data_IF_074188491452
#
_entry.id   IF_074188491452
#
_cell.length_a   1.000
_cell.length_b   1.000
_cell.length_c   1.000
_cell.angle_alpha   90.00
_cell.angle_beta   90.00
_cell.angle_gamma   90.00
#
_symmetry.space_group_name_H-M   'P 1'
#
loop_
_entity.id
_entity.type
_entity.pdbx_description
1 polymer ?
#
# COMPACT_ATOMS: atom_id res chain seq x y z
N UNK A 1 -9.04 8.22 0.83
CA UNK A 1 -8.20 9.35 1.90
C UNK A 1 -7.44 10.48 1.53
N UNK A 2 -7.26 11.44 2.57
CA UNK A 2 -6.51 12.30 2.02
C UNK A 2 -5.88 12.78 2.93
N UNK A 3 -5.17 12.44 4.57
CA UNK A 3 -4.12 12.38 4.82
C UNK A 3 -4.21 11.30 5.97
N UNK A 4 -2.65 10.67 5.98
CA UNK A 4 -2.49 9.59 6.37
C UNK A 4 -3.10 8.57 6.79
N UNK A 5 -3.79 8.13 5.55
CA UNK A 5 -5.59 7.44 5.93
C UNK A 5 -4.90 6.38 5.89
N UNK A 6 -3.66 5.35 5.95
CA UNK A 6 -3.33 4.24 5.66
C UNK A 6 -2.91 4.23 7.06
N UNK A 7 -2.40 4.16 8.63
CA UNK A 7 -1.55 4.39 9.39
C UNK A 7 -1.94 3.14 10.86
N UNK A 8 -0.93 3.51 11.00
CA UNK A 8 -0.95 2.36 12.38
C UNK A 8 0.17 1.72 12.79
N UNK A 9 0.06 0.24 13.81
CA UNK A 9 0.89 -0.49 14.35
C UNK A 9 0.81 -1.81 14.07
N UNK A 10 -0.10 -2.40 12.62
CA UNK A 10 -0.27 -3.62 12.22
C UNK A 10 0.34 -3.79 10.82
N UNK A 11 0.95 -4.86 10.88
CA UNK A 11 1.28 -5.54 9.41
C UNK A 11 0.37 -5.38 8.38
N UNK A 12 0.82 -4.93 7.29
CA UNK A 12 -0.82 -5.04 6.16
C UNK A 12 -0.27 -5.66 4.53
N UNK A 13 -0.89 -6.09 3.86
CA UNK A 13 -0.39 -6.14 2.39
C UNK A 13 -1.57 -5.70 2.10
N UNK A 14 -1.46 -5.36 0.96
CA UNK A 14 -2.35 -4.65 -0.34
C UNK A 14 -2.28 -4.88 -1.28
N UNK A 15 -2.68 -6.14 -1.92
CA UNK A 15 -2.26 -6.68 -3.42
C UNK A 15 -3.51 -6.58 -4.06
N UNK A 16 -3.45 -5.93 -5.64
CA UNK A 16 -4.44 -5.30 -6.34
C UNK A 16 -5.43 -4.43 -5.80
N UNK A 17 -4.94 -3.58 -5.18
CA UNK A 17 -5.63 -2.75 -4.31
C UNK A 17 -5.72 -1.20 -5.23
N UNK A 18 -7.04 -0.81 -5.16
CA UNK A 18 -7.30 0.45 -5.65
C UNK A 18 -7.33 1.78 -4.41
N UNK A 19 -6.45 2.52 -4.71
CA UNK A 19 -6.01 3.23 -3.49
C UNK A 19 -6.40 4.64 -4.35
N UNK A 20 -7.58 5.23 -3.48
CA UNK A 20 -7.98 6.64 -3.95
C UNK A 20 -7.59 7.67 -3.21
N UNK A 21 -7.66 8.44 -3.85
CA UNK A 21 -6.75 9.88 -3.43
C UNK A 21 -8.11 11.07 -3.47
N UNK A 22 -8.29 11.46 -2.30
CA UNK A 22 -9.37 12.81 -2.02
C UNK A 22 -9.07 13.96 -1.88
N UNK A 23 -9.07 14.90 -3.16
CA UNK A 23 -8.51 16.16 -3.10
C UNK A 23 -8.98 17.06 -1.85
N UNK A 24 -8.11 18.30 -0.84
CA UNK A 24 -9.01 18.69 -0.11
C UNK A 24 -10.33 19.66 -1.04
N UNK A 25 -11.61 20.03 -0.66
CA UNK A 25 -12.27 21.09 -1.04
C UNK A 25 -11.79 22.92 -1.83
N UNK A 26 -10.01 23.25 -1.18
CA UNK A 26 -9.79 24.01 -1.17
C UNK A 26 -8.17 24.15 -2.43
N UNK A 27 -7.93 22.57 -2.54
CA UNK A 27 -6.79 22.30 -2.92
C UNK A 27 -6.27 20.89 -3.13
N UNK A 28 -5.83 20.97 -4.86
CA UNK A 28 -6.04 19.32 -4.90
C UNK A 28 -5.06 18.66 -4.17
N UNK A 29 -3.89 18.91 -3.32
CA UNK A 29 -3.40 17.97 -2.65
C UNK A 29 -3.88 17.17 -1.46
N UNK A 30 -3.65 15.83 -1.36
CA UNK A 30 -4.20 14.65 -0.96
C UNK A 30 -3.35 14.33 0.72
N UNK A 31 -2.47 14.84 0.36
CA UNK A 31 -1.39 15.01 1.61
C UNK A 31 -0.65 13.63 1.27
N UNK A 32 -0.54 12.18 2.25
CA UNK A 32 0.46 11.43 2.39
C UNK A 32 -0.70 9.94 2.38
N UNK A 33 -0.36 8.67 1.64
CA UNK A 33 -1.14 7.65 1.23
C UNK A 33 -0.58 6.90 2.51
N UNK A 34 0.74 6.90 3.26
CA UNK A 34 0.88 6.32 4.38
C UNK A 34 1.33 6.71 5.48
N UNK A 35 1.23 6.34 7.30
CA UNK A 35 1.67 6.78 7.93
C UNK A 35 1.93 5.08 8.92
N UNK A 36 3.14 4.91 8.54
CA UNK A 36 3.47 3.62 9.32
C UNK A 36 4.28 3.62 10.38
N UNK A 37 3.82 3.14 11.47
CA UNK A 37 4.41 3.44 12.65
C UNK A 37 5.88 2.14 12.71
N UNK A 38 5.73 1.44 13.77
CA UNK A 38 6.80 0.53 13.76
C UNK A 38 6.92 -0.83 13.43
N UNK A 39 6.11 -0.86 12.11
CA UNK A 39 5.34 -1.93 11.03
C UNK A 39 5.36 -2.16 9.60
N UNK A 40 5.05 -2.32 9.18
CA UNK A 40 5.45 -3.21 7.79
C UNK A 40 4.21 -3.03 6.53
N UNK A 41 3.88 -2.47 6.04
CA UNK A 41 3.12 -2.13 4.79
C UNK A 41 4.05 -2.62 3.88
N UNK A 42 3.06 -3.28 2.76
CA UNK A 42 3.37 -3.84 1.52
C UNK A 42 2.29 -3.49 0.53
N UNK A 43 2.61 -3.04 -0.36
CA UNK A 43 1.33 -2.50 -1.88
C UNK A 43 2.01 -3.15 -2.79
N UNK A 44 1.93 -3.79 -3.27
CA UNK A 44 1.54 -4.94 -4.43
C UNK A 44 0.76 -4.65 -5.52
N UNK A 45 1.11 -4.43 -7.09
CA UNK A 45 0.27 -4.51 -8.01
C UNK A 45 -1.08 -3.41 -7.90
N UNK A 46 -1.18 -2.66 -7.61
CA UNK A 46 -2.19 -1.63 -7.02
C UNK A 46 -2.33 -0.21 -7.91
N UNK A 47 -3.27 0.28 -7.78
CA UNK A 47 -3.34 1.26 -8.84
C UNK A 47 -3.86 2.45 -7.65
N UNK A 48 -3.38 3.80 -7.66
CA UNK A 48 -3.59 4.95 -7.37
C UNK A 48 -4.16 5.64 -8.32
N UNK A 49 -5.37 6.52 -7.95
CA UNK A 49 -6.74 6.72 -8.60
C UNK A 49 -6.55 8.26 -7.72
N UNK A 50 -7.50 9.23 -7.76
CA UNK A 50 -7.69 10.10 -7.55
C UNK A 50 -9.06 11.22 -7.72
N UNK A 51 -10.35 11.55 -6.55
CA UNK A 51 -11.35 12.17 -6.98
C UNK A 51 -10.32 13.59 -6.92
N UNK A 52 -10.54 14.61 -7.90
CA UNK A 52 -9.77 15.85 -7.48
C UNK A 52 -11.12 17.28 -6.74
N UNK A 53 -11.74 16.53 -6.08
CA UNK A 53 -12.75 17.32 -5.39
C UNK A 53 -13.48 18.85 -6.23
N UNK A 54 -13.27 18.91 -7.40
CA UNK A 54 -13.89 19.82 -8.00
C UNK A 54 -13.03 20.68 -8.34
N UNK A 55 -11.57 20.70 -7.58
CA UNK A 55 -10.48 21.52 -7.82
C UNK A 55 -9.86 21.12 -9.35
N UNK A 56 -9.38 22.53 -9.80
CA UNK A 56 -8.24 22.41 -11.18
C UNK A 56 -7.10 21.89 -10.83
N UNK A 57 -6.31 21.64 -9.44
CA UNK A 57 -5.22 21.12 -9.45
C UNK A 57 -5.49 19.43 -9.60
N UNK A 58 -4.71 18.52 -9.86
CA UNK A 58 -4.86 17.16 -9.30
C UNK A 58 -4.37 16.44 -8.18
N UNK A 59 -5.79 15.91 -7.60
CA UNK A 59 -5.49 15.54 -6.05
C UNK A 59 -3.88 14.93 -5.85
N UNK A 60 -2.68 15.13 -5.57
CA UNK A 60 -1.71 14.25 -5.36
C UNK A 60 -0.98 13.93 -4.16
N UNK A 61 -0.43 12.88 -3.63
CA UNK A 61 0.03 12.80 -2.56
C UNK A 61 1.73 12.10 -2.51
N UNK A 62 2.16 11.81 -1.43
CA UNK A 62 3.19 11.15 -1.01
C UNK A 62 2.29 9.61 -1.01
N UNK A 63 3.60 8.53 -1.41
CA UNK A 63 3.41 7.54 -0.98
C UNK A 63 3.47 7.35 0.84
N UNK A 64 4.42 8.01 1.41
CA UNK A 64 3.59 7.86 3.22
C UNK A 64 5.20 8.73 3.35
N UNK A 65 4.90 8.91 4.50
CA UNK A 65 5.70 9.56 5.83
C UNK A 65 6.41 8.59 6.80
N UNK A 66 7.47 8.46 7.51
CA UNK A 66 7.65 7.52 8.48
C UNK A 66 7.22 8.12 10.18
N UNK A 67 5.82 7.56 10.66
CA UNK A 67 5.81 8.12 11.96
C UNK A 67 6.60 8.02 12.75
N UNK A 68 7.32 6.95 13.09
CA UNK A 68 8.55 6.25 13.59
C UNK A 68 10.10 6.24 12.87
N UNK A 69 10.83 6.10 13.29
CA UNK A 69 11.87 5.19 12.31
C UNK A 69 12.41 3.84 11.95
N UNK A 70 11.25 3.86 12.79
CA UNK A 70 10.99 1.90 12.15
C UNK A 70 9.82 1.31 11.16
N UNK A 71 9.26 2.72 10.69
CA UNK A 71 8.22 2.09 9.78
C UNK A 71 9.01 1.56 8.36
N UNK A 72 7.95 0.98 7.98
CA UNK A 72 8.33 0.05 6.91
C UNK A 72 7.50 0.26 5.77
N UNK A 73 7.31 0.37 4.30
CA UNK A 73 6.14 1.02 3.10
C UNK A 73 7.28 0.20 2.29
N UNK A 74 6.35 -0.57 1.49
CA UNK A 74 6.59 -0.83 0.03
C UNK A 74 5.55 -0.83 -0.89
N UNK A 75 5.97 0.37 -2.13
CA UNK A 75 5.63 0.28 -2.88
C UNK A 75 5.69 -0.63 -4.18
N UNK A 76 5.02 -1.25 -4.81
CA UNK A 76 6.08 -2.38 -5.75
C UNK A 76 4.67 -2.86 -7.13
N UNK A 77 5.05 -1.95 -8.07
CA UNK A 77 4.45 -2.86 -9.12
C UNK A 77 3.37 -1.61 -9.38
N UNK A 78 3.49 -0.88 -8.86
CA UNK A 78 1.91 0.01 -8.56
C UNK A 78 2.03 1.12 -9.68
N UNK A 79 0.53 1.24 -10.43
CA UNK A 79 0.10 2.56 -11.19
C UNK A 79 0.46 4.08 -10.44
N UNK A 80 0.60 4.71 -10.75
CA UNK A 80 0.63 5.78 -9.64
C UNK A 80 -0.09 6.76 -10.63
N UNK A 81 -0.65 6.97 -11.71
CA UNK A 81 -1.48 7.88 -12.55
C UNK A 81 -1.40 8.86 -12.44
N UNK A 82 0.15 9.53 -12.42
CA UNK A 82 0.42 10.99 -11.67
C UNK A 82 0.02 11.23 -10.70
N UNK A 83 -0.44 10.62 -9.77
CA UNK A 83 -0.86 11.13 -8.41
C UNK A 83 0.07 11.49 -7.16
N UNK A 84 1.43 10.82 -7.47
CA UNK A 84 2.16 10.73 -6.69
C UNK A 84 2.67 11.68 -6.88
N UNK A 85 3.55 12.48 -5.84
CA UNK A 85 4.60 13.94 -5.96
C UNK A 85 5.87 13.07 -6.02
N UNK A 86 6.89 14.44 -7.48
CA UNK A 86 7.98 13.83 -8.05
C UNK A 86 8.96 12.81 -6.50
N UNK A 87 8.94 14.27 -4.89
CA UNK A 87 9.76 13.44 -3.89
C UNK A 87 9.49 11.67 -3.49
N UNK A 88 8.35 11.30 -4.04
CA UNK A 88 8.20 10.18 -3.64
C UNK A 88 7.28 10.01 -2.08
N UNK A 89 8.20 10.29 -1.27
CA UNK A 89 8.42 10.33 0.12
C UNK A 89 8.24 11.61 0.73
N UNK A 90 7.88 11.87 2.15
CA UNK A 90 7.51 12.87 2.92
C UNK A 90 8.52 12.63 4.41
N UNK A 91 8.80 13.72 4.67
CA UNK A 91 9.58 13.63 6.22
C UNK A 91 8.94 13.67 7.12
N UNK A 92 8.59 13.47 8.38
CA UNK A 92 7.95 13.72 9.89
C UNK A 92 8.04 15.03 10.31
N UNK A 93 7.03 15.57 10.81
CA UNK A 93 7.37 16.90 11.59
C UNK A 93 8.53 16.63 12.80
N UNK A 94 8.29 15.80 13.37
CA UNK A 94 9.44 15.17 14.53
C UNK A 94 11.07 15.01 14.06
N UNK A 95 11.16 15.21 12.85
CA UNK A 95 12.57 15.20 12.44
C UNK A 95 13.00 14.19 11.76
N UNK A 96 12.38 12.98 12.00
CA UNK A 96 12.70 11.88 11.40
C UNK A 96 12.59 12.54 9.81
N UNK A 97 13.24 12.26 8.75
CA UNK A 97 13.30 12.14 7.18
C UNK A 97 13.04 10.82 6.53
N UNK A 98 12.50 10.90 5.79
CA UNK A 98 12.59 10.33 4.25
C UNK A 98 13.81 9.34 3.84
N UNK A 99 14.60 9.97 3.77
CA UNK A 99 15.84 9.44 3.51
C UNK A 99 16.37 8.38 4.64
N UNK A 100 16.31 8.61 6.22
CA UNK A 100 16.82 8.10 6.93
C UNK A 100 15.76 6.63 7.56
N UNK A 101 14.66 6.48 6.85
CA UNK A 101 13.71 5.42 6.80
C UNK A 101 14.01 4.50 6.16
N UNK A 102 14.75 3.62 6.44
CA UNK A 102 15.44 2.59 5.86
C UNK A 102 14.58 1.75 5.50
N UNK A 103 13.22 1.21 6.28
CA UNK A 103 11.93 0.59 5.39
C UNK A 103 11.41 1.15 4.36
N UNK A 104 11.07 2.92 4.17
CA UNK A 104 11.12 2.77 2.73
C UNK A 104 11.22 1.76 1.24
N UNK A 105 10.89 2.02 0.42
CA UNK A 105 10.93 1.14 -1.00
C UNK A 105 9.77 1.21 -1.83
N UNK A 106 10.44 1.54 -2.93
CA UNK A 106 9.53 1.26 -4.34
C UNK A 106 10.53 0.05 -5.53
N UNK A 107 9.71 -0.26 -6.54
CA UNK A 107 10.07 -0.92 -7.55
C UNK A 107 9.33 -1.29 -8.87
N UNK A 108 9.54 -0.82 -9.60
CA UNK A 108 9.13 -1.26 -10.64
C UNK A 108 7.37 -0.11 -10.99
N UNK A 109 7.22 0.62 -10.41
CA UNK A 109 5.97 1.74 -10.11
C UNK A 109 6.00 2.05 -11.50
N UNK A 110 4.94 2.38 -12.11
CA UNK A 110 4.66 2.97 -13.22
C UNK A 110 3.30 3.92 -13.31
N UNK A 111 4.07 5.21 -14.24
CA UNK A 111 2.70 6.53 -14.64
C UNK A 111 2.15 5.78 -15.41
N UNK A 112 0.96 6.43 -16.02
CA UNK A 112 -0.87 6.62 -16.80
C UNK A 112 0.40 6.28 -18.17
N UNK A 113 1.21 6.69 -18.76
CA UNK A 113 1.76 6.31 -19.53
C UNK A 113 3.18 4.92 -20.03
N UNK A 114 2.89 4.46 -19.04
CA UNK A 114 3.27 3.31 -19.00
C UNK A 114 4.92 3.08 -18.94
N UNK A 115 5.58 4.48 -18.24
CA UNK A 115 6.46 5.13 -18.22
C UNK A 115 7.30 4.78 -16.59
N UNK A 116 8.38 4.05 -16.28
CA UNK A 116 8.88 4.12 -14.66
C UNK A 116 8.41 4.82 -14.27
N UNK A 117 7.97 5.17 -13.18
CA UNK A 117 7.94 5.70 -11.86
C UNK A 117 9.05 5.80 -11.04
N UNK A 118 9.99 7.05 -10.47
CA UNK A 118 10.79 7.11 -9.82
C UNK A 118 10.84 8.57 -8.87
N UNK A 119 10.60 7.72 -7.77
CA UNK A 119 10.96 9.23 -6.83
C UNK A 119 12.34 9.59 -6.73
N UNK A 120 12.20 10.93 -6.35
CA UNK A 120 13.46 11.31 -6.30
C UNK A 120 14.65 11.46 -5.45
N UNK A 121 14.31 10.39 -4.36
CA UNK A 121 14.86 10.00 -3.39
C UNK A 121 15.56 8.93 -3.57
N UNK A 122 16.58 8.36 -4.18
CA UNK A 122 17.28 7.46 -5.17
C UNK A 122 17.38 6.59 -3.90
N UNK A 123 17.84 6.77 -2.86
CA UNK A 123 17.64 5.46 -1.83
C UNK A 123 16.28 4.85 -1.69
N UNK A 124 15.49 4.85 -2.19
CA UNK A 124 14.36 4.68 -1.93
C UNK A 124 13.96 3.16 -2.96
N UNK A 125 14.73 3.40 -4.20
CA UNK A 125 14.73 2.51 -5.15
C UNK A 125 15.36 1.18 -4.79
N UNK A 126 13.94 0.20 -5.29
CA UNK A 126 14.75 -1.33 -4.48
C UNK A 126 15.60 -1.98 -5.39
N UNK A 127 16.85 -2.56 -5.44
CA UNK A 127 17.18 -3.83 -6.32
C UNK A 127 16.33 -5.05 -7.00
N UNK A 128 16.78 -5.82 -8.11
CA UNK A 128 16.05 -6.80 -8.32
C UNK A 128 15.86 -7.97 -7.01
N UNK A 129 17.38 -7.70 -6.32
CA UNK A 129 17.46 -8.43 -5.36
C UNK A 129 16.55 -8.36 -3.96
N UNK A 130 16.40 -7.26 -3.58
CA UNK A 130 15.64 -6.72 -2.39
C UNK A 130 13.81 -7.11 -3.13
N UNK A 131 13.43 -7.06 -3.92
CA UNK A 131 12.29 -7.17 -4.44
C UNK A 131 12.04 -8.77 -4.16
N UNK A 132 12.81 -9.58 -4.65
CA UNK A 132 13.14 -10.73 -4.88
C UNK A 132 12.64 -11.53 -3.89
N UNK A 133 13.27 -11.00 -2.17
CA UNK A 133 13.70 -11.43 -1.29
C UNK A 133 12.03 -11.05 -0.62
N UNK A 134 11.99 -9.54 -0.79
CA UNK A 134 10.88 -9.15 -0.30
C UNK A 134 9.24 -10.23 -0.64
N UNK A 135 9.04 -10.69 -2.07
CA UNK A 135 8.28 -11.74 -2.92
C UNK A 135 8.19 -12.51 -2.05
N UNK A 136 9.74 -13.83 -1.80
CA UNK A 136 9.70 -14.81 -1.08
C UNK A 136 9.48 -15.12 0.17
N UNK A 137 9.50 -13.92 0.80
CA UNK A 137 8.94 -13.78 2.69
C UNK A 137 7.91 -12.93 2.94
N UNK A 138 6.73 -12.52 1.78
CA UNK A 138 5.72 -12.36 2.32
C UNK A 138 4.40 -12.58 3.51
N UNK A 139 4.10 -13.99 3.39
CA UNK A 139 3.87 -14.99 4.10
C UNK A 139 4.11 -14.75 5.84
N UNK A 140 5.78 -15.06 5.89
CA UNK A 140 6.67 -14.64 6.64
C UNK A 140 6.65 -13.54 7.77
N UNK A 141 7.20 -12.59 6.87
CA UNK A 141 7.36 -11.25 6.84
C UNK A 141 6.14 -10.19 7.29
N UNK A 142 5.07 -10.54 7.02
CA UNK A 142 4.22 -9.75 6.61
C UNK A 142 3.01 -10.07 7.31
N UNK A 143 2.69 -11.22 7.50
CA UNK A 143 1.36 -12.08 7.43
C UNK A 143 1.25 -12.89 8.66
N UNK A 144 2.79 -12.98 9.67
CA UNK A 144 3.14 -13.83 10.85
C UNK A 144 2.62 -15.46 9.69
N UNK A 145 2.86 -15.64 8.85
CA UNK A 145 2.50 -16.83 8.36
C UNK A 145 1.49 -17.64 7.84
N UNK A 146 0.77 -16.54 8.23
CA UNK A 146 -0.91 -17.22 7.44
C UNK A 146 -0.72 -16.79 6.13
N UNK A 147 -1.89 -17.53 5.27
CA UNK A 147 -2.05 -17.53 3.86
C UNK A 147 -3.25 -17.41 3.56
N UNK A 148 -3.43 -16.37 2.90
CA UNK A 148 -4.97 -15.79 2.64
C UNK A 148 -6.11 -16.74 1.35
N UNK A 149 -4.76 -17.35 0.06
CA UNK A 149 -5.77 -18.97 -0.82
C UNK A 149 -5.18 -20.27 0.42
N UNK A 150 -4.98 -20.11 1.84
CA UNK A 150 -4.97 -21.83 2.28
C UNK A 150 -6.35 -21.44 3.01
N UNK A 151 -6.42 -19.98 3.48
CA UNK A 151 -7.65 -19.77 4.45
C UNK A 151 -9.42 -20.06 3.44
N UNK A 152 -9.59 -19.60 2.53
CA UNK A 152 -10.39 -19.49 1.70
C UNK A 152 -10.56 -20.74 1.15
N UNK A 153 -9.37 -21.36 0.68
CA UNK A 153 -9.89 -22.96 0.70
C UNK A 153 -10.24 -24.13 1.76
N UNK A 154 -9.96 -23.67 2.60
CA UNK A 154 -10.27 -24.27 4.22
C UNK A 154 -11.48 -24.04 4.33
N UNK A 155 -12.28 -22.54 4.60
CA UNK A 155 -13.67 -22.39 4.11
C UNK A 155 -14.36 -22.79 3.77
N UNK A 156 -13.77 -22.64 2.09
CA UNK A 156 -15.04 -23.71 0.78
C UNK A 156 -14.94 -25.02 1.15
N UNK A 157 -14.42 -25.80 1.71
CA UNK A 157 -14.24 -26.98 2.22
C UNK A 157 -15.08 -27.25 3.36
N UNK A 158 -15.22 -26.27 4.20
CA UNK A 158 -15.74 -26.40 5.58
C UNK A 158 -17.53 -25.95 4.74
N UNK A 159 -17.81 -25.27 3.66
CA UNK A 159 -19.25 -25.08 3.37
C UNK A 159 -19.85 -25.81 2.23
N UNK A 160 -19.39 -27.23 2.19
CA UNK A 160 -20.09 -28.35 1.56
C UNK A 160 -19.57 -28.12 -0.41
N UNK A 161 -18.07 -27.82 -0.37
CA UNK A 161 -17.47 -28.47 -1.72
C UNK A 161 -17.71 -27.78 -3.08
N UNK A 162 -18.34 -26.66 -2.71
CA UNK A 162 -18.17 -25.98 -4.32
C UNK A 162 -17.64 -24.22 -4.83
N UNK A 163 -16.37 -24.27 -4.87
CA UNK A 163 -15.90 -22.68 -4.84
C UNK A 163 -16.60 -22.51 -6.64
N UNK A 164 -17.29 -22.27 -6.21
CA UNK A 164 -17.99 -21.10 -7.45
C UNK A 164 -17.39 -19.54 -7.14
N UNK A 165 -17.70 -19.06 -8.60
CA UNK A 165 -17.43 -17.09 -7.83
C UNK A 165 -17.84 -16.62 -7.21
N UNK A 166 -19.28 -17.23 -6.80
CA UNK A 166 -20.21 -16.87 -5.97
C UNK A 166 -20.16 -17.22 -4.49
N UNK A 167 -18.90 -18.22 -4.53
CA UNK A 167 -18.66 -18.51 -2.63
C UNK A 167 -17.64 -17.55 -2.09
N UNK A 168 -17.13 -17.01 -2.80
CA UNK A 168 -16.55 -15.87 -2.75
C UNK A 168 -17.29 -14.54 -1.80
N UNK A 169 -18.43 -14.15 -2.94
CA UNK A 169 -19.25 -13.33 -2.34
C UNK A 169 -20.35 -13.63 -1.38
N UNK A 170 -20.12 -15.18 -0.89
CA UNK A 170 -21.40 -15.54 0.32
C UNK A 170 -20.12 -15.88 1.56
N UNK A 171 -19.41 -16.03 1.74
CA UNK A 171 -18.33 -15.57 2.88
C UNK A 171 -18.75 -14.85 4.46
N UNK A 172 -20.06 -15.61 4.88
CA UNK A 172 -20.59 -15.60 6.13
C UNK A 172 -19.33 -15.48 6.78
N UNK A 173 -18.61 -14.46 7.43
CA UNK A 173 -17.86 -14.47 8.67
C UNK A 173 -18.73 -14.92 9.82
N UNK A 174 -19.05 -16.22 10.55
CA UNK A 174 -19.63 -17.03 11.46
C UNK A 174 -19.11 -16.53 12.57
N UNK A 175 -19.69 -15.52 13.26
CA UNK A 175 -19.67 -15.00 14.55
C UNK A 175 -18.23 -15.62 15.40
N UNK A 176 -17.43 -14.97 15.88
CA UNK A 176 -16.66 -14.41 16.27
C UNK A 176 -15.10 -14.77 15.32
N UNK A 177 -14.71 -14.72 14.81
CA UNK A 177 -13.55 -14.96 13.84
C UNK A 177 -13.46 -13.54 12.79
N UNK A 178 -13.06 -12.47 13.44
CA UNK A 178 -13.46 -11.39 12.45
C UNK A 178 -11.77 -11.43 11.42
N UNK A 179 -12.05 -11.47 10.42
CA UNK A 179 -11.33 -11.40 8.91
C UNK A 179 -11.36 -9.75 8.63
N UNK A 180 -10.25 -9.60 9.52
CA UNK A 180 -10.10 -7.79 9.30
C UNK A 180 -8.63 -7.79 9.55
#
# INVERSE_FOLDING_TARGET
>A
GNVDYICGGGNMVFDDCTLELYGYSDKGNAGYITAAQSTKYLFRNCTITGNDNGNSTQATAYYGRPWTSGADVKFINTQTNGRVVAKGWADWSNGTTAEDATGFGEYCNLNSDGTEFKSSITSKQLTATQYNSIVATVESDYLGNWTPAHYVSTMAVNNSGSIGADAINNVKINSGNDLL
#
